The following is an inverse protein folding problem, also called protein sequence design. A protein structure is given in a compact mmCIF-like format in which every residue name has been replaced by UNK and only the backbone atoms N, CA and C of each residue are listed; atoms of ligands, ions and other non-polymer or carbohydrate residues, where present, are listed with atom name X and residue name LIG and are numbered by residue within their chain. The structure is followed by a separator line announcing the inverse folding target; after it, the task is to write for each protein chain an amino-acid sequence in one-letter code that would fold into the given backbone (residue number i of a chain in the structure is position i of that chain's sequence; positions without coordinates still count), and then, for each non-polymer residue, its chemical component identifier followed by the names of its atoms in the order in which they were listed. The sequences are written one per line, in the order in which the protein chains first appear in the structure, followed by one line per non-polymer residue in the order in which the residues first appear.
data_IF_156438351970
#
_entry.id   IF_156438351970
#
_cell.length_a   1.000
_cell.length_b   1.000
_cell.length_c   1.000
_cell.angle_alpha   90.00
_cell.angle_beta   90.00
_cell.angle_gamma   90.00
#
_symmetry.space_group_name_H-M   'P 1'
#
loop_
_entity.id
_entity.type
_entity.pdbx_description
1 polymer ?
#
# COMPACT_ATOMS: atom_id res chain seq x y z
N UNK A 1 8.95 45.40 41.57
CA UNK A 1 10.11 45.18 40.29
C UNK A 1 8.46 44.85 38.96
N UNK A 2 8.53 45.64 38.29
CA UNK A 2 7.35 45.51 37.30
C UNK A 2 7.97 44.97 36.10
N UNK A 3 7.28 44.06 35.86
CA UNK A 3 7.82 43.09 34.65
C UNK A 3 7.27 44.14 33.24
N UNK A 4 7.99 44.80 32.12
CA UNK A 4 7.64 45.76 31.16
C UNK A 4 7.68 44.15 30.30
N UNK A 5 6.44 43.94 29.77
CA UNK A 5 6.01 43.34 28.19
C UNK A 5 6.77 43.25 27.12
N UNK A 6 6.99 42.71 26.27
CA UNK A 6 7.80 43.47 24.80
C UNK A 6 7.19 43.84 24.05
N UNK A 7 7.92 44.88 23.31
CA UNK A 7 6.80 46.01 22.44
C UNK A 7 6.73 45.37 21.49
N UNK A 8 5.09 46.19 20.79
CA UNK A 8 4.27 45.85 19.35
C UNK A 8 4.86 45.70 18.37
N UNK A 9 4.34 44.91 17.33
CA UNK A 9 5.41 44.57 15.84
C UNK A 9 4.81 45.95 15.43
N UNK A 10 5.78 46.50 14.77
CA UNK A 10 5.82 47.38 13.86
C UNK A 10 5.58 46.62 12.60
N UNK A 11 4.40 46.78 11.63
CA UNK A 11 3.86 46.26 10.48
C UNK A 11 4.55 47.05 9.29
N UNK A 12 5.38 47.27 8.82
CA UNK A 12 5.53 48.35 7.40
C UNK A 12 4.83 48.39 6.89
N UNK A 13 3.66 49.43 6.56
CA UNK A 13 2.97 49.95 5.70
C UNK A 13 3.24 50.35 4.00
N UNK A 14 4.11 49.07 3.67
CA UNK A 14 4.32 49.51 2.27
C UNK A 14 3.77 47.69 1.49
N UNK A 15 2.32 47.70 1.66
CA UNK A 15 1.84 47.08 0.44
C UNK A 15 1.41 47.50 -0.91
N UNK A 16 2.42 46.45 -1.52
CA UNK A 16 2.21 46.64 -3.14
C UNK A 16 0.84 46.50 -3.68
N UNK A 17 0.51 47.33 -4.18
CA UNK A 17 -1.34 47.07 -4.90
C UNK A 17 -0.48 46.01 -5.87
N UNK A 18 -0.74 44.64 -6.13
CA UNK A 18 -0.50 43.57 -6.82
C UNK A 18 -1.32 44.28 -7.91
N UNK A 19 -1.28 44.48 -9.07
CA UNK A 19 -2.63 44.62 -10.12
C UNK A 19 -3.58 43.36 -10.66
N UNK A 20 -4.60 43.61 -9.78
CA UNK A 20 -5.60 42.45 -10.63
C UNK A 20 -5.71 42.66 -12.19
N UNK A 21 -5.22 42.51 -13.18
CA UNK A 21 -5.55 41.98 -14.42
C UNK A 21 -4.94 40.57 -14.53
N UNK A 22 -5.81 39.66 -14.55
CA UNK A 22 -5.51 38.64 -15.20
C UNK A 22 -6.05 39.06 -16.67
N UNK A 23 -5.79 38.48 -17.84
CA UNK A 23 -5.95 38.74 -19.41
C UNK A 23 -7.36 37.73 -19.26
N UNK A 24 -8.69 38.27 -19.22
CA UNK A 24 -9.93 36.85 -19.76
C UNK A 24 -10.23 37.33 -21.03
N UNK A 25 -8.91 36.63 -21.95
CA UNK A 25 -9.48 36.46 -23.43
C UNK A 25 -8.94 35.02 -23.97
N UNK A 26 -9.34 33.99 -22.59
CA UNK A 26 -9.11 32.63 -23.48
C UNK A 26 -11.31 32.31 -23.77
N UNK A 27 -11.51 31.81 -24.99
CA UNK A 27 -12.63 31.64 -25.15
C UNK A 27 -12.81 30.58 -24.39
N UNK A 28 -14.08 30.91 -23.43
CA UNK A 28 -14.53 29.75 -22.34
C UNK A 28 -15.60 29.36 -23.27
N UNK A 29 -15.46 27.60 -23.16
CA UNK A 29 -15.94 26.67 -23.41
C UNK A 29 -16.96 26.45 -22.41
N UNK A 30 -18.16 26.35 -22.84
CA UNK A 30 -19.01 26.01 -21.63
C UNK A 30 -18.75 24.55 -20.72
N UNK A 31 -18.40 25.00 -19.39
CA UNK A 31 -17.58 24.15 -18.33
C UNK A 31 -18.76 23.10 -17.88
N UNK A 32 -18.78 21.99 -18.47
CA UNK A 32 -20.32 20.92 -18.07
C UNK A 32 -20.49 21.28 -16.85
N UNK A 33 -21.91 21.71 -16.05
CA UNK A 33 -21.91 21.68 -14.54
C UNK A 33 -21.97 20.59 -14.00
N UNK A 34 -20.75 20.28 -13.13
CA UNK A 34 -20.78 19.30 -12.18
C UNK A 34 -21.69 18.34 -11.39
N UNK A 35 -21.88 17.28 -12.04
CA UNK A 35 -23.73 16.71 -11.59
C UNK A 35 -23.52 16.22 -10.60
N UNK A 36 -24.49 17.20 -9.49
CA UNK A 36 -24.54 16.82 -7.95
C UNK A 36 -25.02 15.17 -8.04
N UNK A 37 -24.19 14.58 -7.65
CA UNK A 37 -24.42 13.15 -7.28
C UNK A 37 -25.42 12.67 -5.78
N UNK A 38 -26.69 12.30 -6.87
CA UNK A 38 -27.67 12.84 -5.71
C UNK A 38 -27.18 11.68 -4.10
N UNK A 39 -27.78 11.76 -3.61
CA UNK A 39 -27.73 10.73 -2.19
C UNK A 39 -28.33 9.57 -3.19
N UNK A 40 -29.36 9.58 -3.54
CA UNK A 40 -29.99 8.27 -4.13
C UNK A 40 -29.26 7.40 -4.87
N UNK A 41 -28.11 8.47 -5.78
CA UNK A 41 -27.21 7.31 -6.43
C UNK A 41 -26.35 6.67 -5.78
N UNK A 42 -25.66 7.26 -4.58
CA UNK A 42 -24.93 7.11 -3.83
C UNK A 42 -25.10 5.81 -3.03
N UNK A 43 -26.34 6.05 -2.85
CA UNK A 43 -27.13 4.81 -2.09
C UNK A 43 -26.83 3.63 -2.81
N UNK A 44 -27.32 3.68 -4.16
CA UNK A 44 -27.43 2.62 -5.45
C UNK A 44 -26.81 2.45 -5.68
N UNK A 45 -25.08 3.16 -5.84
CA UNK A 45 -24.12 2.39 -5.92
C UNK A 45 -23.06 1.94 -4.70
N UNK A 46 -23.56 1.90 -3.65
CA UNK A 46 -23.08 1.65 -2.07
C UNK A 46 -23.69 -0.12 -2.66
N UNK A 47 -25.37 -0.39 -2.48
CA UNK A 47 -25.60 -1.52 -2.52
C UNK A 47 -25.45 -2.04 -3.49
N UNK A 48 -25.00 -1.49 -4.96
CA UNK A 48 -24.44 -2.52 -5.98
C UNK A 48 -23.00 -2.78 -5.44
N UNK A 49 -22.38 -2.32 -4.69
CA UNK A 49 -20.90 -2.77 -4.50
C UNK A 49 -20.71 -3.97 -3.75
N UNK A 50 -21.91 -4.18 -2.67
CA UNK A 50 -22.47 -5.07 -1.83
C UNK A 50 -22.56 -6.41 -2.55
N UNK A 51 -23.72 -6.03 -3.75
CA UNK A 51 -24.13 -7.57 -4.51
C UNK A 51 -22.76 -7.76 -4.82
N UNK A 52 -21.70 -6.93 -5.72
CA UNK A 52 -20.86 -7.22 -6.23
C UNK A 52 -19.29 -7.96 -5.86
N UNK A 53 -19.54 -7.22 -4.50
CA UNK A 53 -19.00 -7.97 -3.18
C UNK A 53 -19.67 -9.26 -2.93
N UNK A 54 -20.18 -10.18 -3.25
CA UNK A 54 -21.57 -11.14 -3.08
C UNK A 54 -21.79 -11.35 -1.65
N UNK A 55 -21.57 -10.06 -0.73
CA UNK A 55 -22.23 -9.72 0.28
C UNK A 55 -23.60 -10.55 0.48
N UNK A 56 -24.07 -10.50 -0.26
CA UNK A 56 -25.27 -10.37 -0.27
C UNK A 56 -25.49 -11.41 -1.84
N UNK A 57 -26.47 -12.64 -1.63
CA UNK A 57 -26.35 -13.63 -2.76
C UNK A 57 -27.59 -13.97 -3.12
N UNK A 58 -28.60 -14.41 -3.15
CA UNK A 58 -29.27 -13.90 -3.37
C UNK A 58 -30.67 -13.10 -2.62
N UNK A 59 -30.58 -12.23 -2.11
CA UNK A 59 -31.85 -11.08 -1.59
C UNK A 59 -30.93 -10.36 -0.65
N UNK A 60 -31.62 -9.07 -0.87
CA UNK A 60 -31.17 -7.79 -0.57
C UNK A 60 -31.54 -7.68 1.25
N UNK A 61 -31.07 -7.24 2.14
CA UNK A 61 -31.67 -7.30 3.57
C UNK A 61 -32.57 -6.25 3.20
N UNK A 62 -34.00 -6.18 4.04
CA UNK A 62 -34.72 -5.76 4.19
C UNK A 62 -34.46 -3.99 4.02
N UNK A 63 -35.51 -3.04 3.73
CA UNK A 63 -36.08 -1.77 3.61
C UNK A 63 -35.24 -1.31 5.02
N UNK A 64 -36.08 -1.92 5.90
CA UNK A 64 -35.66 -1.37 7.50
C UNK A 64 -33.60 -1.82 8.17
N UNK A 65 -33.83 -2.69 7.62
CA UNK A 65 -32.28 -2.85 7.68
C UNK A 65 -31.38 -2.45 6.57
N UNK A 66 -31.50 -1.95 5.82
CA UNK A 66 -30.75 -0.88 4.78
C UNK A 66 -30.74 0.61 4.86
N UNK A 67 -31.95 1.33 5.36
CA UNK A 67 -31.75 2.41 6.25
C UNK A 67 -31.08 2.22 7.38
N UNK A 68 -31.18 0.97 8.29
CA UNK A 68 -29.68 1.25 9.71
C UNK A 68 -28.35 1.43 8.78
N UNK A 69 -28.25 0.16 8.11
CA UNK A 69 -26.99 0.20 7.57
C UNK A 69 -26.65 1.17 6.71
N UNK A 70 -27.10 1.82 6.18
CA UNK A 70 -26.93 2.97 5.29
C UNK A 70 -26.71 4.49 5.83
N UNK A 71 -27.77 4.50 6.72
CA UNK A 71 -28.03 5.72 8.07
C UNK A 71 -28.56 6.69 6.74
N UNK A 72 -29.56 6.08 6.22
CA UNK A 72 -30.41 6.91 5.59
C UNK A 72 -31.72 7.26 5.82
N UNK A 73 -32.40 8.05 5.05
CA UNK A 73 -34.26 8.10 4.71
C UNK A 73 -34.32 6.49 4.78
N UNK A 74 -35.70 6.10 4.79
CA UNK A 74 -36.65 5.05 3.88
C UNK A 74 -36.93 5.34 2.82
N UNK A 75 -36.99 6.75 2.42
CA UNK A 75 -37.26 7.13 1.14
C UNK A 75 -36.02 7.07 0.34
N UNK A 76 -35.17 7.35 0.56
CA UNK A 76 -33.41 7.50 0.26
C UNK A 76 -33.65 5.86 -0.27
N UNK A 77 -33.81 5.41 0.56
CA UNK A 77 -33.17 3.22 0.07
C UNK A 77 -34.76 3.18 -0.87
N UNK A 78 -35.63 3.82 -0.40
CA UNK A 78 -36.70 2.92 -1.90
C UNK A 78 -36.15 3.59 -3.14
N UNK A 79 -35.39 4.97 -3.20
CA UNK A 79 -35.71 5.44 -4.88
C UNK A 79 -34.21 4.99 -4.86
N UNK A 80 -33.01 4.22 -4.47
CA UNK A 80 -32.08 3.84 -4.94
C UNK A 80 -32.07 2.53 -5.24
N UNK A 81 -33.04 1.53 -4.70
CA UNK A 81 -33.68 0.02 -5.06
C UNK A 81 -34.84 0.47 -5.95
N UNK A 82 -35.15 1.19 -6.56
CA UNK A 82 -35.91 1.92 -7.77
C UNK A 82 -34.99 1.72 -9.03
N UNK A 83 -33.64 3.01 -8.97
CA UNK A 83 -32.86 2.95 -9.85
C UNK A 83 -32.09 1.54 -10.08
N UNK A 84 -31.56 0.58 -9.24
CA UNK A 84 -31.18 -0.48 -9.05
C UNK A 84 -32.00 -1.54 -10.29
N UNK A 85 -33.46 -1.58 -9.68
CA UNK A 85 -34.75 -2.54 -10.41
C UNK A 85 -34.91 -2.18 -11.95
N UNK A 86 -34.76 -0.32 -12.20
CA UNK A 86 -34.80 0.09 -13.45
C UNK A 86 -33.20 -0.19 -14.32
N UNK A 87 -32.24 -0.65 -13.56
CA UNK A 87 -31.30 -0.98 -14.26
C UNK A 87 -31.22 -2.91 -14.13
N UNK A 88 -32.10 -3.45 -14.11
CA UNK A 88 -32.46 -4.50 -13.90
C UNK A 88 -31.24 -5.71 -13.16
N UNK A 89 -31.25 -5.03 -11.71
CA UNK A 89 -30.25 -5.85 -11.13
C UNK A 89 -30.35 -6.43 -9.96
N UNK A 90 -32.24 -5.55 -9.78
CA UNK A 90 -32.63 -6.73 -8.95
C UNK A 90 -34.26 -6.48 -9.29
N UNK A 91 -35.08 -7.64 -8.89
CA UNK A 91 -36.49 -7.82 -8.66
C UNK A 91 -37.10 -7.88 -8.06
N UNK A 92 -38.18 -7.11 -7.64
CA UNK A 92 -38.93 -6.96 -6.44
C UNK A 92 -39.98 -8.08 -6.31
N UNK A 93 -40.04 -8.74 -5.37
CA UNK A 93 -40.70 -10.10 -5.06
C UNK A 93 -41.43 -9.54 -3.79
N UNK A 94 -43.06 -9.89 -4.00
CA UNK A 94 -43.98 -8.74 -3.57
C UNK A 94 -43.89 -9.42 -2.00
N UNK A 95 -43.36 -10.85 -1.96
CA UNK A 95 -43.77 -11.68 -0.79
C UNK A 95 -42.06 -11.78 0.26
N UNK A 96 -41.13 -11.67 -0.42
CA UNK A 96 -39.69 -12.17 0.06
C UNK A 96 -39.19 -10.79 -0.27
N UNK A 97 -39.22 -9.47 -0.85
CA UNK A 97 -38.28 -8.33 -1.04
C UNK A 97 -37.60 -7.81 -2.38
N UNK A 98 -36.69 -7.76 -2.17
CA UNK A 98 -35.74 -7.88 -3.22
C UNK A 98 -34.83 -8.79 -3.87
N UNK A 99 -34.75 -9.52 -5.06
CA UNK A 99 -34.08 -10.43 -5.42
C UNK A 99 -32.81 -9.87 -6.10
N UNK A 100 -31.69 -10.12 -5.95
CA UNK A 100 -30.71 -9.90 -6.79
C UNK A 100 -30.52 -10.65 -7.91
N UNK A 101 -30.57 -10.13 -8.96
CA UNK A 101 -30.32 -10.69 -10.56
C UNK A 101 -29.15 -11.11 -10.60
N UNK A 102 -28.61 -12.18 -10.58
CA UNK A 102 -27.20 -12.83 -11.01
C UNK A 102 -26.53 -11.73 -12.56
N UNK A 103 -25.97 -11.02 -12.61
CA UNK A 103 -25.28 -10.82 -13.38
C UNK A 103 -24.71 -11.75 -14.13
N UNK A 104 -25.35 -12.30 -15.58
CA UNK A 104 -25.73 -13.34 -16.03
C UNK A 104 -24.69 -12.81 -17.14
N UNK A 105 -23.27 -12.95 -16.84
CA UNK A 105 -22.13 -13.21 -17.75
C UNK A 105 -22.24 -13.96 -18.97
N UNK A 106 -23.24 -14.30 -19.09
CA UNK A 106 -23.76 -14.87 -20.62
C UNK A 106 -24.38 -14.17 -22.13
N UNK A 107 -24.84 -12.55 -21.34
CA UNK A 107 -25.04 -12.31 -21.94
C UNK A 107 -23.84 -10.83 -22.55
N UNK A 108 -22.70 -10.48 -21.85
CA UNK A 108 -21.64 -9.94 -22.43
C UNK A 108 -20.66 -11.26 -22.51
N UNK A 109 -20.72 -12.30 -22.46
CA UNK A 109 -19.80 -13.76 -23.37
C UNK A 109 -20.54 -14.02 -24.50
N UNK A 110 -21.35 -14.07 -24.58
CA UNK A 110 -22.12 -14.09 -25.76
C UNK A 110 -22.15 -13.16 -27.27
N UNK A 111 -21.87 -11.56 -26.57
CA UNK A 111 -21.61 -10.36 -27.70
C UNK A 111 -19.99 -11.08 -27.42
N UNK A 112 -19.48 -10.94 -27.21
CA UNK A 112 -17.88 -11.52 -26.78
C UNK A 112 -17.79 -13.00 -27.90
N UNK A 113 -18.11 -13.79 -27.73
CA UNK A 113 -18.51 -14.99 -28.12
C UNK A 113 -18.57 -15.12 -29.90
N UNK A 114 -18.87 -14.53 -30.20
CA UNK A 114 -19.28 -14.16 -32.16
C UNK A 114 -18.59 -13.69 -32.93
N UNK A 115 -17.10 -13.35 -31.97
CA UNK A 115 -15.92 -13.01 -32.75
C UNK A 115 -14.39 -13.37 -32.17
N UNK A 116 -14.40 -14.89 -32.30
CA UNK A 116 -12.86 -15.51 -31.84
C UNK A 116 -12.90 -16.54 -32.60
N UNK A 117 -11.61 -16.20 -33.16
CA UNK A 117 -10.17 -16.99 -33.58
C UNK A 117 -9.62 -16.72 -32.33
N UNK A 118 -9.29 -18.17 -31.84
CA UNK A 118 -8.38 -18.35 -30.68
C UNK A 118 -7.27 -16.87 -30.13
N UNK A 119 -7.42 -15.86 -30.05
CA UNK A 119 -6.38 -15.10 -29.79
C UNK A 119 -6.07 -15.44 -28.10
N UNK A 120 -4.84 -15.25 -27.55
CA UNK A 120 -4.85 -15.44 -26.63
C UNK A 120 -5.33 -14.68 -25.53
N UNK A 121 -6.16 -14.60 -24.62
CA UNK A 121 -5.96 -13.45 -23.90
C UNK A 121 -4.93 -12.32 -23.19
N UNK A 122 -5.68 -10.90 -23.75
CA UNK A 122 -4.66 -9.75 -23.10
C UNK A 122 -5.29 -8.99 -22.04
N UNK A 123 -6.12 -9.96 -21.21
CA UNK A 123 -6.60 -9.48 -19.88
C UNK A 123 -5.14 -9.71 -18.74
N UNK A 124 -4.91 -8.78 -17.82
CA UNK A 124 -4.06 -9.24 -17.03
C UNK A 124 -5.21 -8.83 -15.24
N UNK A 125 -4.65 -9.76 -14.63
CA UNK A 125 -5.38 -9.35 -12.93
C UNK A 125 -4.39 -9.25 -12.20
N UNK A 126 -4.59 -7.90 -11.65
CA UNK A 126 -4.04 -7.79 -10.52
C UNK A 126 -4.40 -8.05 -9.47
N UNK A 127 -3.94 -8.74 -8.10
CA UNK A 127 -4.87 -9.20 -6.89
C UNK A 127 -4.27 -8.24 -5.87
N UNK A 128 -4.79 -6.77 -5.14
CA UNK A 128 -4.42 -6.05 -4.09
C UNK A 128 -5.59 -6.57 -3.26
N UNK A 129 -4.93 -6.99 -1.81
CA UNK A 129 -5.59 -7.58 -0.72
C UNK A 129 -5.94 -5.86 0.19
N UNK A 130 -5.14 -4.77 0.13
CA UNK A 130 -5.96 -3.44 0.16
C UNK A 130 -6.70 -2.44 -0.92
N UNK A 131 -7.57 -1.64 -0.44
CA UNK A 131 -7.60 -0.78 -1.89
C UNK A 131 -6.51 -0.23 -2.25
N UNK A 132 -6.58 0.39 -2.91
CA UNK A 132 -5.56 1.00 -3.96
C UNK A 132 -5.17 2.28 -3.43
N UNK A 133 -6.02 2.84 -3.23
CA UNK A 133 -5.91 4.47 -2.44
C UNK A 133 -5.32 4.29 -0.94
N UNK A 134 -5.35 3.23 -0.71
CA UNK A 134 -4.51 3.13 0.55
C UNK A 134 -3.07 2.29 0.82
N UNK A 135 -2.48 2.27 -0.68
CA UNK A 135 -1.32 1.47 -0.84
C UNK A 135 -0.55 2.98 -1.00
N UNK A 136 0.63 2.70 -0.52
CA UNK A 136 1.73 3.58 -0.20
C UNK A 136 1.98 4.35 -1.87
N UNK A 137 2.56 5.38 -1.68
CA UNK A 137 2.46 6.06 -2.90
C UNK A 137 3.45 6.11 -3.66
N UNK A 138 4.84 5.45 -3.41
CA UNK A 138 5.43 4.12 -4.32
C UNK A 138 4.65 3.40 -5.59
N UNK A 139 3.59 2.66 -4.91
CA UNK A 139 3.19 1.74 -5.69
C UNK A 139 2.38 2.13 -6.71
N UNK A 140 1.86 3.41 -6.14
CA UNK A 140 0.48 3.73 -6.75
C UNK A 140 1.39 4.24 -8.07
N UNK A 141 2.54 5.11 -7.87
CA UNK A 141 3.66 5.37 -8.93
C UNK A 141 3.92 4.31 -10.20
N UNK A 142 4.11 3.27 -9.51
CA UNK A 142 4.73 1.81 -10.32
C UNK A 142 3.17 1.29 -10.78
N UNK A 143 2.23 1.52 -10.24
CA UNK A 143 1.30 0.80 -10.72
C UNK A 143 0.71 1.94 -12.01
N UNK A 144 0.71 3.24 -12.26
CA UNK A 144 0.44 4.29 -12.92
C UNK A 144 1.26 4.04 -14.39
N UNK A 145 2.60 3.84 -13.74
CA UNK A 145 3.70 3.72 -15.24
C UNK A 145 3.13 2.49 -15.94
N UNK A 146 3.04 1.14 -14.96
CA UNK A 146 2.88 0.17 -15.51
C UNK A 146 1.58 0.04 -15.92
N UNK A 147 0.52 0.56 -15.68
CA UNK A 147 -0.65 0.94 -16.73
C UNK A 147 -0.38 1.50 -18.15
N UNK A 148 0.13 2.33 -17.90
CA UNK A 148 0.73 3.34 -19.42
C UNK A 148 1.39 2.20 -20.33
N UNK A 149 2.48 1.11 -19.84
CA UNK A 149 3.12 0.15 -20.44
C UNK A 149 2.04 -0.91 -20.55
N UNK A 150 1.12 -1.34 -20.01
CA UNK A 150 -0.06 -2.27 -20.74
C UNK A 150 -0.84 -1.77 -21.82
N UNK A 151 -0.91 -0.25 -21.27
CA UNK A 151 -1.64 0.13 -22.69
C UNK A 151 -1.09 0.16 -23.77
N UNK A 152 0.10 0.55 -23.85
CA UNK A 152 0.97 0.75 -24.96
C UNK A 152 1.83 -0.64 -25.47
N UNK A 153 1.21 -1.50 -24.86
CA UNK A 153 1.75 -3.32 -25.04
C UNK A 153 0.36 -4.13 -25.80
N UNK A 154 -0.96 -2.97 -25.70
CA UNK A 154 -2.36 -3.75 -25.92
C UNK A 154 -2.51 -4.25 -25.13
N UNK A 155 -2.12 -4.81 -23.73
CA UNK A 155 -3.03 -5.50 -22.53
C UNK A 155 -3.74 -4.92 -21.42
N UNK A 156 -4.76 -5.31 -21.18
CA UNK A 156 -5.60 -4.20 -20.27
C UNK A 156 -5.73 -4.78 -18.64
N UNK A 157 -5.62 -4.28 -17.86
CA UNK A 157 -5.36 -4.29 -16.46
C UNK A 157 -6.71 -4.48 -15.98
N UNK A 158 -7.04 -5.18 -15.06
CA UNK A 158 -7.87 -5.53 -14.30
C UNK A 158 -7.62 -5.83 -12.71
N UNK A 159 -7.50 -4.30 -11.93
CA UNK A 159 -7.74 -4.93 -10.42
C UNK A 159 -8.73 -5.19 -9.17
N UNK A 160 -8.08 -6.07 -8.60
CA UNK A 160 -8.91 -6.94 -7.95
C UNK A 160 -8.62 -6.57 -6.87
N UNK A 161 -9.69 -5.97 -5.59
CA UNK A 161 -9.34 -5.80 -4.64
C UNK A 161 -10.22 -6.37 -3.41
N UNK A 162 -9.76 -5.89 -2.40
CA UNK A 162 -10.22 -6.72 -1.00
C UNK A 162 -9.30 -7.42 -0.23
N UNK A 163 -9.72 -7.20 1.72
CA UNK A 163 -9.25 -8.40 2.36
C UNK A 163 -9.31 -9.73 1.93
N UNK A 164 -10.62 -10.48 1.30
CA UNK A 164 -10.71 -11.61 0.86
C UNK A 164 -9.52 -12.00 0.59
N UNK A 165 -8.63 -11.50 -0.33
CA UNK A 165 -7.55 -11.90 -0.72
C UNK A 165 -6.33 -12.36 0.54
N UNK A 166 -6.41 -11.61 1.35
CA UNK A 166 -5.35 -11.72 2.77
C UNK A 166 -5.76 -12.84 4.00
N UNK A 167 -7.10 -13.40 3.38
CA UNK A 167 -7.86 -14.87 3.79
C UNK A 167 -6.46 -15.92 3.97
N UNK A 168 -6.49 -16.60 5.27
CA UNK A 168 -5.42 -17.53 5.21
C UNK A 168 -5.73 -18.96 4.29
N UNK A 169 -7.12 -19.10 3.77
CA UNK A 169 -6.88 -20.35 2.45
C UNK A 169 -7.33 -19.87 1.34
N UNK A 170 -6.14 -19.86 0.77
CA UNK A 170 -6.66 -19.56 -0.77
C UNK A 170 -7.03 -20.75 -1.36
N UNK A 171 -6.93 -21.77 -0.70
CA UNK A 171 -7.68 -23.34 -1.70
C UNK A 171 -8.96 -22.84 -2.36
N UNK A 172 -9.51 -22.48 -1.84
CA UNK A 172 -11.11 -22.16 -2.44
C UNK A 172 -11.62 -20.89 -3.25
N UNK A 173 -11.40 -20.16 -3.05
CA UNK A 173 -11.16 -18.56 -3.46
C UNK A 173 -10.60 -18.37 -5.29
N UNK A 174 -9.00 -18.79 -5.11
CA UNK A 174 -7.97 -18.66 -6.05
C UNK A 174 -8.47 -19.67 -7.49
N UNK A 175 -8.75 -21.28 -7.05
CA UNK A 175 -9.74 -21.98 -8.06
C UNK A 175 -10.50 -21.48 -8.94
N UNK A 176 -11.11 -20.68 -8.41
CA UNK A 176 -12.79 -20.46 -8.73
C UNK A 176 -12.15 -19.34 -9.37
N UNK A 177 -11.31 -18.11 -9.02
CA UNK A 177 -11.18 -17.07 -9.53
C UNK A 177 -10.36 -17.06 -10.57
N UNK A 178 -9.26 -17.82 -10.95
CA UNK A 178 -8.74 -18.48 -11.83
C UNK A 178 -9.58 -18.90 -13.20
N UNK A 179 -10.27 -20.17 -12.66
CA UNK A 179 -11.32 -20.70 -13.41
C UNK A 179 -12.13 -19.26 -14.25
N UNK A 180 -13.09 -18.65 -13.36
CA UNK A 180 -13.99 -17.73 -13.97
C UNK A 180 -13.53 -16.78 -14.47
N UNK A 181 -12.37 -16.67 -14.13
CA UNK A 181 -11.84 -14.80 -14.68
C UNK A 181 -10.34 -15.48 -15.57
N UNK A 182 -10.59 -16.18 -16.32
CA UNK A 182 -8.97 -16.28 -17.43
C UNK A 182 -8.37 -15.15 -17.53
N UNK A 183 -7.25 -14.96 -16.83
CA UNK A 183 -6.19 -14.06 -17.08
C UNK A 183 -5.07 -14.77 -18.29
N UNK A 184 -4.18 -13.76 -18.91
CA UNK A 184 -2.91 -13.92 -19.33
C UNK A 184 -1.96 -14.40 -18.25
N UNK A 185 -1.88 -13.11 -17.64
CA UNK A 185 -0.84 -13.03 -16.30
C UNK A 185 -1.69 -12.70 -15.03
N UNK A 186 -1.14 -13.01 -14.35
CA UNK A 186 -1.72 -12.54 -12.34
C UNK A 186 -0.75 -11.82 -11.99
N UNK A 187 -0.81 -10.88 -11.00
CA UNK A 187 -0.02 -9.81 -10.52
C UNK A 187 -0.33 -9.78 -9.15
N UNK A 188 0.49 -10.13 -8.45
CA UNK A 188 0.44 -10.54 -7.29
C UNK A 188 1.05 -9.64 -6.08
N UNK A 189 -0.01 -8.75 -5.65
CA UNK A 189 0.83 -7.58 -4.71
C UNK A 189 0.32 -8.27 -3.44
N UNK A 190 1.65 -7.77 -2.02
CA UNK A 190 1.48 -8.12 -1.07
C UNK A 190 0.44 -9.53 -0.73
N UNK A 191 1.06 -10.65 -1.50
CA UNK A 191 0.37 -12.05 -1.54
C UNK A 191 1.07 -12.46 -0.15
N UNK A 192 0.23 -13.01 0.17
CA UNK A 192 0.49 -14.68 1.62
C UNK A 192 1.25 -15.13 0.91
N UNK A 193 2.33 -16.08 1.59
CA UNK A 193 3.15 -17.29 1.39
C UNK A 193 1.91 -18.37 0.75
N UNK A 194 0.90 -18.43 1.45
CA UNK A 194 0.56 -19.46 0.65
C UNK A 194 -0.18 -19.08 -0.56
N UNK A 195 -0.80 -17.77 -0.52
CA UNK A 195 -1.05 -17.29 -2.30
C UNK A 195 -0.02 -18.07 -3.06
N UNK A 196 0.86 -17.30 -2.68
CA UNK A 196 2.50 -17.51 -4.05
C UNK A 196 2.80 -18.83 -3.76
N UNK A 197 2.06 -19.71 -3.11
CA UNK A 197 2.41 -21.24 -3.22
C UNK A 197 1.70 -21.63 -3.73
N UNK A 198 0.05 -21.46 -3.58
CA UNK A 198 -1.03 -21.66 -4.70
C UNK A 198 -0.79 -21.43 -6.02
N UNK A 199 -0.50 -20.23 -6.38
CA UNK A 199 0.09 -20.11 -7.86
C UNK A 199 0.96 -20.89 -8.44
N UNK A 200 1.96 -20.93 -7.65
CA UNK A 200 2.99 -21.72 -7.98
C UNK A 200 3.28 -22.94 -8.40
N UNK A 201 1.98 -23.90 -7.57
CA UNK A 201 1.46 -25.09 -7.74
C UNK A 201 0.63 -25.51 -8.83
N UNK A 202 -0.29 -24.36 -9.28
CA UNK A 202 -1.78 -23.66 -9.81
C UNK A 202 -1.07 -24.36 -11.60
N UNK A 203 0.04 -24.13 -11.91
CA UNK A 203 0.21 -23.33 -13.09
C UNK A 203 -0.19 -22.24 -14.14
N UNK A 204 -1.25 -21.89 -13.29
CA UNK A 204 -2.03 -20.61 -14.19
C UNK A 204 -0.60 -19.26 -13.75
N UNK A 205 -0.33 -18.43 -14.63
CA UNK A 205 1.19 -17.84 -15.10
C UNK A 205 0.47 -16.01 -13.84
N UNK A 206 1.78 -16.33 -13.24
CA UNK A 206 1.98 -15.24 -12.14
C UNK A 206 3.01 -14.80 -12.00
N UNK A 207 3.19 -13.55 -11.39
CA UNK A 207 4.31 -12.46 -11.15
C UNK A 207 4.15 -11.86 -9.96
N UNK A 208 5.26 -12.05 -8.99
CA UNK A 208 5.05 -11.44 -7.70
C UNK A 208 5.41 -9.88 -7.88
N UNK A 209 4.30 -9.00 -7.90
CA UNK A 209 5.04 -7.66 -7.65
C UNK A 209 5.46 -7.25 -6.13
N UNK A 210 6.63 -7.01 -5.43
CA UNK A 210 7.19 -7.52 -3.76
C UNK A 210 8.43 -9.02 -3.85
N UNK A 211 8.15 -9.32 -2.79
CA UNK A 211 9.69 -10.21 -2.41
C UNK A 211 8.78 -11.59 -2.63
N UNK A 212 9.41 -12.73 -2.86
CA UNK A 212 8.95 -13.97 -2.91
C UNK A 212 9.39 -14.93 -1.91
N UNK A 213 8.63 -15.44 -1.31
CA UNK A 213 8.98 -15.90 -0.33
C UNK A 213 9.88 -17.34 -0.36
N UNK A 214 10.68 -17.54 0.38
CA UNK A 214 12.01 -18.37 0.34
C UNK A 214 10.88 -20.21 0.43
N UNK A 215 11.72 -20.49 -1.30
CA UNK A 215 11.35 -21.78 -1.66
C UNK A 215 10.00 -21.72 -2.53
N UNK A 216 9.58 -21.03 -2.98
CA UNK A 216 8.41 -20.46 -3.58
C UNK A 216 9.03 -20.05 -4.84
N UNK A 217 8.55 -20.86 -6.34
CA UNK A 217 8.93 -20.45 -7.50
C UNK A 217 8.72 -19.94 -8.57
N UNK A 218 8.44 -18.71 -8.06
CA UNK A 218 7.50 -17.72 -9.01
C UNK A 218 8.69 -16.09 -9.32
N UNK A 219 8.25 -16.08 -10.46
CA UNK A 219 8.77 -14.46 -10.66
C UNK A 219 8.62 -13.64 -9.94
N UNK A 220 9.48 -12.45 -10.04
CA UNK A 220 9.02 -11.21 -8.89
C UNK A 220 9.81 -9.99 -9.43
N UNK A 221 9.09 -9.04 -8.82
CA UNK A 221 10.02 -7.89 -9.15
C UNK A 221 9.91 -6.77 -7.83
N UNK A 222 10.82 -6.48 -7.05
CA UNK A 222 10.76 -6.03 -5.81
C UNK A 222 11.90 -5.09 -5.71
N UNK A 223 11.99 -4.82 -3.94
CA UNK A 223 13.07 -4.30 -3.40
C UNK A 223 13.98 -5.33 -3.01
N UNK A 224 15.30 -5.20 -2.96
CA UNK A 224 16.44 -6.05 -2.14
C UNK A 224 16.38 -5.11 -0.73
N UNK A 225 15.08 -5.73 0.00
CA UNK A 225 15.21 -5.21 1.58
C UNK A 225 15.91 -5.93 2.48
N UNK A 226 16.62 -6.93 1.76
CA UNK A 226 17.86 -7.60 2.76
C UNK A 226 19.10 -6.66 2.38
N UNK A 227 19.19 -6.48 1.76
CA UNK A 227 20.47 -5.49 0.94
C UNK A 227 20.27 -4.08 1.20
N UNK A 228 19.28 -3.61 1.84
CA UNK A 228 18.64 -2.04 2.39
C UNK A 228 18.67 -2.15 3.35
N UNK A 229 18.71 -3.19 4.19
CA UNK A 229 18.47 -3.06 5.90
C UNK A 229 20.22 -3.41 6.52
N UNK A 230 20.43 -4.42 5.56
CA UNK A 230 22.14 -4.61 6.23
C UNK A 230 23.12 -3.29 6.11
N UNK A 231 22.69 -2.84 4.71
CA UNK A 231 23.31 -1.40 4.84
C UNK A 231 23.05 -0.58 5.60
N UNK A 232 21.79 -0.01 6.55
CA UNK A 232 21.23 1.15 7.25
C UNK A 232 21.85 0.27 8.25
N UNK A 233 21.86 -0.92 8.87
CA UNK A 233 22.67 -1.40 9.80
C UNK A 233 23.65 -0.87 10.17
N UNK A 234 24.77 -1.41 9.32
CA UNK A 234 25.81 -1.65 8.80
C UNK A 234 26.43 -0.29 9.60
N UNK A 235 26.03 1.41 8.46
CA UNK A 235 25.80 2.67 8.69
C UNK A 235 25.90 2.99 9.94
N UNK A 236 24.67 2.42 10.59
CA UNK A 236 24.80 3.14 11.82
C UNK A 236 25.61 2.61 13.16
N UNK A 237 26.29 1.20 12.94
CA UNK A 237 27.21 0.34 13.30
C UNK A 237 28.73 1.22 13.22
N UNK A 238 29.24 1.56 11.67
CA UNK A 238 30.29 2.39 11.39
C UNK A 238 30.40 3.80 12.56
N UNK A 239 29.13 4.27 11.98
CA UNK A 239 29.00 5.74 13.08
C UNK A 239 29.15 5.42 14.77
N UNK A 240 29.12 4.43 15.11
CA UNK A 240 29.66 4.08 16.14
C UNK A 240 28.21 3.43 17.35
N UNK A 241 27.50 3.24 16.65
CA UNK A 241 25.95 2.45 17.25
C UNK A 241 26.23 1.60 17.70
N UNK A 242 26.00 0.49 19.17
CA UNK A 242 26.23 -0.54 19.58
C UNK A 242 24.67 -1.32 19.60
N UNK A 243 23.71 -0.29 20.21
CA UNK A 243 22.65 -1.03 20.92
C UNK A 243 21.62 -0.24 19.29
N UNK A 244 21.12 -1.02 18.37
CA UNK A 244 20.48 -0.69 17.33
C UNK A 244 19.06 -1.67 17.66
N UNK A 245 18.05 -0.67 16.84
CA UNK A 245 16.21 -1.31 17.35
C UNK A 245 16.15 -1.35 15.73
N UNK A 246 15.45 -2.65 15.48
CA UNK A 246 14.87 -2.32 13.69
C UNK A 246 13.10 -2.68 14.13
N UNK A 247 12.28 -1.51 13.70
CA UNK A 247 11.04 -1.77 13.97
C UNK A 247 10.22 -1.97 13.02
N UNK A 248 10.10 -3.22 12.68
CA UNK A 248 9.32 -4.62 11.84
C UNK A 248 7.72 -3.64 11.59
N UNK A 249 7.22 -3.65 10.40
CA UNK A 249 5.36 -3.80 10.57
C UNK A 249 4.54 -5.52 11.16
N UNK A 250 5.42 -6.29 10.17
CA UNK A 250 5.41 -7.78 9.60
C UNK A 250 6.05 -8.72 9.42
N UNK A 251 6.50 -9.25 10.43
CA UNK A 251 7.75 -10.25 9.89
C UNK A 251 6.93 -11.51 8.88
N UNK A 252 5.77 -11.68 9.05
CA UNK A 252 5.20 -12.70 7.94
C UNK A 252 5.06 -12.41 6.32
N UNK A 253 4.95 -11.40 6.45
CA UNK A 253 5.21 -10.44 5.07
C UNK A 253 7.09 -11.05 4.67
N UNK A 254 7.05 -11.40 3.80
CA UNK A 254 8.72 -11.50 2.83
C UNK A 254 10.13 -10.35 3.12
N UNK A 255 8.94 -9.59 2.52
CA UNK A 255 9.93 -8.45 2.69
C UNK A 255 10.42 -7.59 4.24
N UNK A 256 9.85 -7.96 5.16
CA UNK A 256 9.82 -8.32 6.68
C UNK A 256 11.09 -9.00 6.79
N UNK A 257 10.81 -10.26 7.05
CA UNK A 257 11.85 -11.24 6.90
C UNK A 257 12.91 -11.34 6.59
N UNK A 258 13.22 -10.39 5.25
CA UNK A 258 14.36 -10.20 4.14
C UNK A 258 15.09 -9.58 4.96
N UNK A 259 14.26 -8.37 5.43
CA UNK A 259 14.38 -7.13 6.38
C UNK A 259 15.35 -7.83 7.67
N UNK A 260 14.83 -8.74 8.12
CA UNK A 260 15.45 -9.02 10.03
C UNK A 260 16.38 -10.00 9.65
N UNK A 261 16.31 -10.38 8.50
CA UNK A 261 17.67 -11.27 7.93
C UNK A 261 18.56 -10.49 7.83
N UNK A 262 18.69 -9.26 7.32
CA UNK A 262 19.69 -8.22 6.38
C UNK A 262 20.25 -7.66 7.89
N UNK A 263 19.37 -6.97 8.66
CA UNK A 263 19.97 -6.82 9.86
C UNK A 263 20.54 -7.31 11.22
N UNK A 264 20.14 -8.67 11.24
CA UNK A 264 20.51 -9.82 12.04
C UNK A 264 22.35 -9.60 11.37
N UNK A 265 22.44 -10.25 10.00
CA UNK A 265 23.94 -10.47 9.60
C UNK A 265 24.55 -9.14 9.55
N UNK A 266 24.22 -8.23 9.55
CA UNK A 266 25.12 -6.47 9.91
C UNK A 266 25.30 -6.98 10.97
N UNK A 267 24.64 -6.68 12.22
CA UNK A 267 24.64 -6.95 13.48
C UNK A 267 25.55 -8.06 14.30
N UNK A 268 25.85 -9.33 13.17
CA UNK A 268 26.82 -10.27 13.39
C UNK A 268 27.87 -10.10 12.86
N UNK A 269 28.26 -9.41 11.99
CA UNK A 269 29.07 -9.03 10.97
C UNK A 269 30.17 -8.22 12.09
N UNK A 270 29.86 -7.54 12.62
CA UNK A 270 30.31 -6.46 13.54
C UNK A 270 31.01 -7.01 14.73
N UNK A 271 32.67 -6.74 14.68
CA UNK A 271 33.24 -7.20 15.42
C UNK A 271 33.50 -7.35 16.83
N UNK A 272 32.00 -6.61 17.17
CA UNK A 272 31.85 -6.16 19.23
C UNK A 272 31.06 -6.77 19.16
N UNK A 273 31.34 -7.63 20.52
CA UNK A 273 30.22 -8.66 20.35
C UNK A 273 29.27 -8.38 21.28
N UNK A 274 29.43 -6.54 21.84
CA UNK A 274 27.58 -5.84 22.49
C UNK A 274 27.00 -5.74 21.51
N UNK A 275 26.86 -5.77 20.14
CA UNK A 275 26.22 -5.72 18.82
C UNK A 275 24.97 -6.42 19.49
N UNK A 276 24.08 -6.28 20.03
CA UNK A 276 22.33 -7.12 20.08
C UNK A 276 21.23 -6.48 18.84
N UNK A 277 20.71 -7.74 17.80
CA UNK A 277 19.76 -7.13 17.55
C UNK A 277 18.16 -6.86 18.51
N UNK A 278 17.96 -6.22 18.68
CA UNK A 278 16.38 -5.77 18.95
C UNK A 278 15.54 -5.50 17.65
N UNK A 279 14.24 -6.43 18.12
CA UNK A 279 13.18 -6.44 17.30
C UNK A 279 11.93 -5.44 17.92
N UNK A 280 11.33 -4.52 16.89
CA UNK A 280 10.45 -4.56 17.77
C UNK A 280 9.33 -4.60 16.30
N UNK A 281 8.09 -5.27 16.68
CA UNK A 281 7.02 -5.66 15.50
C UNK A 281 5.85 -5.26 15.87
N UNK A 282 5.00 -4.41 14.98
CA UNK A 282 3.75 -4.26 15.25
C UNK A 282 2.70 -4.12 13.77
N UNK A 283 2.15 -5.76 13.75
CA UNK A 283 2.09 -6.55 12.47
C UNK A 283 0.00 -5.58 12.51
N UNK A 284 -0.09 -5.16 13.13
CA UNK A 284 -1.98 -4.56 13.51
C UNK A 284 -1.88 -2.91 13.21
N UNK A 285 -0.62 -2.24 12.61
CA UNK A 285 -0.65 -0.50 13.04
C UNK A 285 -0.80 0.04 14.39
N UNK A 286 -1.06 -0.75 14.91
CA UNK A 286 -1.63 0.31 16.43
C UNK A 286 -0.39 1.07 17.36
N UNK A 287 -0.56 2.32 16.69
CA UNK A 287 0.44 3.47 17.33
C UNK A 287 0.67 3.13 19.13
N UNK A 288 -0.41 2.86 19.32
CA UNK A 288 -0.35 3.38 20.93
C UNK A 288 0.40 1.84 21.14
N UNK A 289 -0.14 0.40 20.88
CA UNK A 289 0.86 -0.35 21.08
C UNK A 289 2.71 -0.21 20.49
N UNK A 290 2.90 0.27 19.57
CA UNK A 290 3.94 0.79 19.18
C UNK A 290 4.64 1.87 20.20
N UNK A 291 4.26 2.42 20.67
CA UNK A 291 4.60 3.54 21.36
C UNK A 291 4.62 2.96 23.22
N UNK A 292 4.14 1.79 23.55
CA UNK A 292 4.20 1.02 24.70
C UNK A 292 5.64 0.04 24.19
N UNK A 293 6.01 -0.66 23.47
CA UNK A 293 7.10 -1.34 22.90
C UNK A 293 8.04 -0.37 22.99
N UNK A 294 8.17 0.62 22.15
CA UNK A 294 9.17 2.23 22.46
C UNK A 294 9.40 2.09 23.87
N UNK A 295 8.82 2.77 24.78
CA UNK A 295 9.05 2.95 26.08
C UNK A 295 9.52 1.65 26.85
N UNK A 296 9.32 0.61 26.84
CA UNK A 296 9.93 -0.37 27.12
C UNK A 296 11.42 -0.69 26.91
N UNK A 297 11.60 -0.34 24.97
CA UNK A 297 13.36 -0.41 24.66
C UNK A 297 13.98 0.73 25.55
N UNK A 298 13.12 1.78 25.20
CA UNK A 298 14.03 3.01 26.05
C UNK A 298 14.46 2.48 27.64
N UNK A 299 13.52 2.22 28.33
CA UNK A 299 13.31 2.35 29.84
C UNK A 299 14.73 0.97 29.99
N UNK A 300 15.12 0.35 29.07
CA UNK A 300 15.73 -0.76 29.76
C UNK A 300 17.41 -0.36 29.38
N UNK A 301 17.99 -0.81 30.13
CA UNK A 301 19.32 -0.97 30.70
C UNK A 301 20.70 -0.45 29.37
N UNK A 302 20.30 -1.36 28.60
CA UNK A 302 20.72 -1.17 27.39
C UNK A 302 20.23 -0.33 26.48
N UNK A 303 18.93 0.78 26.46
CA UNK A 303 18.49 1.02 25.52
C UNK A 303 18.82 1.10 24.12
N UNK A 304 18.66 1.30 23.24
CA UNK A 304 19.07 1.61 22.02
C UNK A 304 19.15 3.34 21.43
N UNK A 305 20.11 3.69 20.80
CA UNK A 305 20.58 4.86 20.32
C UNK A 305 20.36 4.80 19.38
N UNK A 306 19.95 4.06 18.15
CA UNK A 306 19.50 4.16 16.79
C UNK A 306 18.20 3.28 16.73
N UNK A 307 17.38 3.70 16.12
CA UNK A 307 16.08 2.68 14.93
C UNK A 307 16.59 2.89 13.16
N UNK A 308 16.30 1.66 13.31
CA UNK A 308 15.71 1.19 11.56
C UNK A 308 14.54 1.12 11.37
N UNK A 309 13.89 1.71 10.88
CA UNK A 309 12.05 1.95 10.61
C UNK A 309 11.53 1.34 9.32
N UNK A 310 10.99 -0.21 9.11
CA UNK A 310 10.64 -0.72 7.51
C UNK A 310 9.39 0.30 7.19
N UNK A 311 8.71 0.74 8.33
CA UNK A 311 7.67 1.35 7.40
C UNK A 311 7.26 2.74 7.34
N UNK A 312 7.28 4.09 6.38
CA UNK A 312 7.19 5.45 6.40
C UNK A 312 6.49 5.78 7.93
N UNK A 313 4.75 4.99 8.29
CA UNK A 313 3.92 5.60 9.72
C UNK A 313 4.61 5.13 10.39
N UNK A 314 4.92 4.51 10.54
CA UNK A 314 5.81 3.80 11.75
C UNK A 314 6.71 4.89 12.25
N UNK A 315 7.79 5.24 11.23
CA UNK A 315 8.45 6.32 11.21
C UNK A 315 8.29 7.74 11.71
N UNK A 316 7.03 8.26 11.38
CA UNK A 316 6.44 9.19 11.87
C UNK A 316 5.72 8.99 13.55
N UNK A 317 5.35 7.69 14.15
CA UNK A 317 4.56 7.32 15.00
C UNK A 317 6.35 7.33 16.25
N UNK A 318 7.59 6.61 15.24
CA UNK A 318 8.23 6.82 16.22
C UNK A 318 9.08 8.26 16.55
N UNK A 319 9.36 8.91 15.82
CA UNK A 319 9.98 9.99 15.73
C UNK A 319 9.45 11.63 16.68
N UNK A 320 7.31 11.35 16.27
CA UNK A 320 6.63 12.24 17.31
C UNK A 320 6.84 11.24 18.88
N UNK A 321 7.38 9.62 18.96
CA UNK A 321 7.02 9.47 20.13
C UNK A 321 8.09 9.88 20.96
N UNK A 322 9.74 9.61 20.57
CA UNK A 322 10.82 10.16 20.66
C UNK A 322 10.74 11.97 21.08
N UNK A 323 10.20 12.37 20.27
CA UNK A 323 10.07 14.23 20.49
C UNK A 323 9.14 14.07 22.01
N UNK A 324 8.24 13.59 22.39
CA UNK A 324 7.38 13.17 23.39
C UNK A 324 7.74 13.20 24.75
N UNK A 325 8.96 12.05 24.38
CA UNK A 325 9.84 11.91 25.24
C UNK A 325 10.67 12.68 25.56
N UNK A 326 10.49 13.49 25.07
CA UNK A 326 11.99 15.14 25.29
C UNK A 326 13.40 14.11 24.35
N UNK A 327 13.66 13.02 23.74
CA UNK A 327 14.45 12.70 22.76
C UNK A 327 14.67 13.29 21.51
N UNK A 328 16.11 14.03 21.76
CA UNK A 328 16.30 14.63 20.53
C UNK A 328 16.83 13.84 19.47
N UNK A 329 16.29 14.18 18.25
CA UNK A 329 16.96 13.31 16.94
C UNK A 329 17.60 14.05 16.01
N UNK A 330 18.75 13.99 15.64
CA UNK A 330 19.71 12.86 15.70
C UNK A 330 20.35 12.72 17.12
N UNK A 331 20.74 14.03 18.32
CA UNK A 331 21.48 14.41 19.17
C UNK A 331 21.23 13.21 20.50
N UNK A 332 20.15 12.84 21.12
CA UNK A 332 20.10 11.80 21.64
C UNK A 332 20.04 10.36 21.52
N UNK A 333 19.24 10.39 19.89
CA UNK A 333 18.92 9.12 19.00
C UNK A 333 18.86 9.33 16.89
N UNK A 334 18.68 8.18 16.84
CA UNK A 334 19.57 7.78 15.20
C UNK A 334 18.33 7.44 14.37
N UNK A 335 17.85 8.33 13.94
CA UNK A 335 16.68 7.29 12.80
C UNK A 335 16.71 7.36 11.47
N UNK A 336 16.63 5.86 10.79
CA UNK A 336 16.45 5.87 8.92
C UNK A 336 15.29 5.29 9.19
N UNK A 337 14.77 5.59 8.13
CA UNK A 337 13.78 4.98 7.47
C UNK A 337 13.93 4.08 6.32
N UNK A 338 13.19 2.93 5.86
CA UNK A 338 13.91 1.60 4.84
C UNK A 338 13.39 2.23 3.62
N UNK A 339 12.32 2.87 3.69
CA UNK A 339 11.37 3.42 2.49
C UNK A 339 11.08 4.80 2.30
N UNK A 340 10.98 5.41 0.87
CA UNK A 340 10.58 6.48 0.62
C UNK A 340 9.01 7.10 0.92
N UNK A 341 8.51 8.38 1.38
CA UNK A 341 7.48 8.75 1.27
C UNK A 341 7.60 10.50 1.13
N UNK A 342 6.39 10.80 0.86
CA UNK A 342 6.72 12.58 -0.07
C UNK A 342 6.34 12.92 1.32
N UNK A 343 5.94 12.95 2.74
CA UNK A 343 5.58 12.82 3.56
C UNK A 343 6.96 13.65 4.11
N UNK A 344 7.96 12.56 4.16
CA UNK A 344 9.04 12.61 4.79
C UNK A 344 10.28 13.55 4.86
N UNK A 345 9.48 14.57 3.54
CA UNK A 345 10.68 15.93 2.93
C UNK A 345 9.97 16.99 4.16
N UNK A 346 8.93 16.79 4.60
CA UNK A 346 8.50 17.54 5.78
C UNK A 346 8.59 17.73 7.10
N UNK A 347 9.23 16.48 7.44
CA UNK A 347 10.09 16.12 8.96
C UNK A 347 11.17 16.66 9.04
N UNK A 348 11.90 17.36 10.13
CA UNK A 348 12.51 18.00 10.60
C UNK A 348 13.23 17.16 12.20
N UNK A 349 14.08 16.89 12.41
CA UNK A 349 15.36 17.00 11.27
C UNK A 349 15.05 16.10 10.05
N UNK A 350 15.55 16.46 8.74
CA UNK A 350 15.48 15.52 7.70
C UNK A 350 15.71 14.27 7.87
N UNK A 351 14.50 13.56 7.32
CA UNK A 351 15.10 11.96 7.77
C UNK A 351 16.02 11.16 6.86
N UNK A 352 16.90 10.54 7.10
CA UNK A 352 17.49 9.71 6.47
C UNK A 352 16.93 8.62 5.29
N UNK A 353 16.78 8.29 4.80
CA UNK A 353 15.60 7.21 4.06
C UNK A 353 16.06 6.62 2.35
N UNK A 354 15.97 5.43 2.40
CA UNK A 354 16.10 4.37 1.32
C UNK A 354 15.10 4.73 -0.11
N UNK A 355 15.88 5.24 -1.15
CA UNK A 355 15.15 5.46 -1.78
C UNK A 355 15.14 4.01 -3.60
N UNK A 356 14.14 3.84 -4.48
CA UNK A 356 14.07 3.12 -5.56
C UNK A 356 13.52 3.91 -6.51
N UNK A 357 13.98 3.39 -7.79
CA UNK A 357 13.65 3.91 -9.25
C UNK A 357 12.20 3.09 -9.61
N UNK A 358 11.32 4.06 -9.32
CA UNK A 358 9.70 3.38 -9.26
C UNK A 358 9.58 3.27 -10.77
N UNK A 359 10.19 3.67 -11.69
CA UNK A 359 10.17 3.17 -13.15
C UNK A 359 10.67 2.17 -13.35
N UNK A 360 12.08 1.83 -12.88
CA UNK A 360 12.50 0.57 -13.29
C UNK A 360 11.84 -0.41 -12.75
N UNK A 361 11.35 -0.18 -11.54
CA UNK A 361 10.40 -1.19 -11.17
C UNK A 361 9.13 -1.48 -11.87
N UNK A 362 8.66 -0.73 -12.55
CA UNK A 362 7.20 -0.76 -13.40
C UNK A 362 7.83 -1.68 -14.63
N UNK A 363 8.95 -1.25 -15.36
CA UNK A 363 9.71 -2.00 -16.23
C UNK A 363 10.07 -3.30 -16.16
N UNK A 364 10.31 -3.32 -15.20
CA UNK A 364 10.64 -5.11 -14.91
C UNK A 364 9.60 -5.98 -14.22
N UNK A 365 8.90 -5.23 -13.76
CA UNK A 365 7.42 -6.13 -13.49
C UNK A 365 6.32 -6.50 -15.09
N UNK A 366 6.63 -5.45 -15.83
CA UNK A 366 6.38 -5.90 -17.33
C UNK A 366 7.06 -6.19 -17.96
N UNK A 367 8.29 -6.44 -18.54
CA UNK A 367 9.23 -7.54 -18.43
C UNK A 367 8.85 -8.87 -18.47
N UNK A 368 8.33 -9.03 -16.93
CA UNK A 368 8.15 -10.53 -15.94
C UNK A 368 6.85 -10.85 -17.09
N UNK A 369 6.03 -9.68 -16.40
CA UNK A 369 4.10 -10.00 -17.31
C UNK A 369 4.56 -10.66 -18.66
N UNK A 370 4.94 -9.94 -19.35
CA UNK A 370 5.10 -10.17 -21.11
C UNK A 370 6.24 -11.72 -20.86
N UNK A 371 6.88 -12.26 -20.75
CA UNK A 371 7.67 -13.25 -20.13
C UNK A 371 6.67 -14.65 -20.10
N UNK A 372 6.54 -14.11 -18.83
CA UNK A 372 4.86 -15.35 -18.57
C UNK A 372 3.86 -15.38 -19.37
N UNK A 373 3.18 -14.34 -20.33
CA UNK A 373 2.56 -14.79 -21.22
C UNK A 373 3.00 -15.49 -22.64
N UNK A 374 4.09 -14.97 -23.04
CA UNK A 374 5.24 -16.04 -24.11
C UNK A 374 5.19 -17.18 -23.46
N UNK A 375 5.25 -17.74 -22.26
CA UNK A 375 5.99 -18.98 -22.09
C UNK A 375 7.57 -18.80 -22.19
N UNK A 376 8.25 -17.38 -21.99
CA UNK A 376 9.61 -17.46 -22.04
C UNK A 376 9.70 -17.35 -20.62
N UNK A 377 9.55 -17.26 -19.68
CA UNK A 377 9.75 -17.11 -18.20
C UNK A 377 10.40 -18.02 -17.90
N UNK A 378 11.94 -17.85 -16.84
CA UNK A 378 12.33 -18.86 -16.18
C UNK A 378 11.75 -18.67 -15.22
N UNK A 379 11.55 -20.34 -14.67
CA UNK A 379 10.84 -20.39 -12.76
C UNK A 379 12.08 -19.73 -11.80
N UNK A 380 11.27 -18.42 -11.07
CA UNK A 380 12.29 -18.32 -10.16
C UNK A 380 12.78 -17.23 -10.28
N UNK A 381 12.86 -16.27 -11.21
CA UNK A 381 13.53 -15.42 -11.71
C UNK A 381 13.08 -14.00 -10.65
N UNK A 382 14.19 -13.62 -9.74
CA UNK A 382 13.45 -12.62 -9.15
C UNK A 382 14.77 -10.91 -9.37
N UNK A 383 14.01 -10.43 -9.99
CA UNK A 383 14.95 -9.05 -10.27
C UNK A 383 14.68 -7.72 -9.14
N UNK A 384 15.35 -8.15 -8.41
CA UNK A 384 15.37 -7.15 -6.84
C UNK A 384 16.16 -5.58 -7.38
N UNK A 385 15.62 -4.57 -6.81
CA UNK A 385 16.23 -2.92 -6.97
C UNK A 385 16.69 -3.02 -5.63
N UNK A 386 18.16 -2.74 -5.81
CA UNK A 386 18.81 -2.51 -4.86
C UNK A 386 18.62 -0.58 -4.35
N UNK A 387 17.85 -0.56 -3.51
CA UNK A 387 17.89 0.92 -3.03
C UNK A 387 19.32 1.78 -2.54
N UNK A 388 19.46 2.86 -2.81
CA UNK A 388 19.67 4.37 -2.47
C UNK A 388 19.23 4.90 -0.84
N UNK A 389 20.78 5.16 -0.28
CA UNK A 389 20.78 5.76 0.80
C UNK A 389 20.62 7.35 0.55
N UNK A 390 19.56 7.98 0.48
CA UNK A 390 18.86 9.23 0.74
C UNK A 390 19.77 9.85 2.01
N UNK A 391 20.74 10.62 2.20
CA UNK A 391 21.24 11.40 3.45
C UNK A 391 20.21 11.99 4.00
N UNK A 392 19.95 12.64 5.28
CA UNK A 392 19.43 13.65 6.36
C UNK A 392 20.05 13.75 7.48
N UNK A 393 19.30 14.78 8.31
CA UNK A 393 19.80 15.25 9.30
C UNK A 393 19.61 14.46 10.68
N UNK A 394 18.92 13.26 10.38
CA UNK A 394 18.80 12.45 10.94
C UNK A 394 19.28 11.06 11.91
N UNK A 395 20.38 11.41 11.67
CA UNK A 395 21.93 10.39 11.68
C UNK A 395 22.93 10.95 12.49
N UNK A 396 23.59 10.63 13.32
CA UNK A 396 25.02 11.31 14.26
C UNK A 396 25.47 10.10 14.83
N UNK A 397 26.95 10.59 15.43
CA UNK A 397 27.71 9.37 16.20
C UNK A 397 26.91 9.51 17.59
N UNK A 398 26.46 8.69 18.53
CA UNK A 398 25.75 8.44 19.42
C UNK A 398 26.43 8.80 20.70
N UNK A 399 25.44 9.65 21.39
CA UNK A 399 26.34 10.33 22.73
C UNK A 399 26.58 9.08 23.53
N UNK A 400 28.22 9.26 24.32
CA UNK A 400 28.47 8.46 25.19
C UNK A 400 27.60 8.83 26.46
N UNK A 401 26.56 7.91 26.84
CA UNK A 401 25.74 8.00 28.04
C UNK A 401 26.63 7.58 28.98
N UNK A 402 26.75 8.50 30.10
CA UNK A 402 27.69 8.58 31.43
C UNK A 402 26.88 7.58 31.88
N UNK A 403 27.55 5.94 32.15
CA UNK A 403 26.86 4.93 32.55
C UNK A 403 26.48 4.69 34.34
#
# INVERSE_FOLDING_TARGET
MTFEGPPPFHIPRTARVIPRVWPCDYPMEPLAHPRRVLLTDQVAQAIEAEITAERWLEWLPSERSLKRILNVSRQTVRAALAHLAARKRIVVNPYRGYRIVPLSHTALAKAKAKTVGTAPSRELGLICPEPVYQMPPRFLQVLDIFRTLCAEGGLNLEVLEGQRFMRTDPGRLMPRLVRTHPKACWILVLASRRMQEWFARSGAPAVVYGNVYPGVSLNGTGIDYHACIRHAASHLLTKGHRRIAFVAYDLRRAGEEDSWRGFQEACAAHRDSEVAPLLIERPDGDADALCRQLDSALRARQRPTAFVVSHTHHYATVATHLALRGLRVPADVSLICRSEDPFLNFLRPKPAFYRANMEVAARLLFDHVCHAIDGTAKPGDQRLLVPELVPGDSVAAPLEWAT
#
